data_IF_339265615129
#
_entry.id   IF_339265615129
#
_cell.length_a   1.000
_cell.length_b   1.000
_cell.length_c   1.000
_cell.angle_alpha   90.00
_cell.angle_beta   90.00
_cell.angle_gamma   90.00
#
_symmetry.space_group_name_H-M   'P 1'
#
loop_
_entity.id
_entity.type
_entity.pdbx_description
1 polymer ?
#
# COMPACT_ATOMS: atom_id res chain seq x y z
N UNK A 1 29.62 15.26 22.03
CA UNK A 1 28.95 14.90 21.27
C UNK A 1 28.75 15.44 19.77
N UNK A 2 29.95 14.93 18.83
CA UNK A 2 29.84 15.66 17.35
C UNK A 2 28.38 15.68 16.82
N UNK A 3 28.50 17.28 16.39
CA UNK A 3 27.09 17.49 15.49
C UNK A 3 27.15 17.08 14.53
N UNK A 4 25.92 16.14 14.06
CA UNK A 4 25.21 15.65 12.91
C UNK A 4 25.71 16.75 11.87
N UNK A 5 26.22 16.62 10.95
CA UNK A 5 26.38 17.18 9.87
C UNK A 5 24.98 17.28 9.00
N UNK A 6 24.57 18.55 8.68
CA UNK A 6 23.71 18.45 7.83
C UNK A 6 23.77 17.90 6.49
N UNK A 7 22.52 17.16 5.33
CA UNK A 7 22.91 16.45 4.17
C UNK A 7 22.55 18.11 3.22
N UNK A 8 23.55 17.74 2.60
CA UNK A 8 23.77 18.42 1.11
C UNK A 8 22.31 17.95 0.18
N UNK A 9 22.03 18.93 -0.56
CA UNK A 9 21.06 18.87 -1.75
C UNK A 9 20.82 17.70 -2.38
N UNK A 10 22.04 17.29 -2.82
CA UNK A 10 22.50 16.29 -3.51
C UNK A 10 22.08 15.16 -2.73
N UNK A 11 22.33 15.20 -1.88
CA UNK A 11 22.35 14.02 -0.85
C UNK A 11 20.82 13.63 -0.90
N UNK A 12 20.11 14.65 -0.24
CA UNK A 12 18.39 14.72 -0.22
C UNK A 12 18.21 14.03 -1.28
N UNK A 13 18.17 14.35 -2.45
CA UNK A 13 17.88 14.09 -3.83
C UNK A 13 18.26 12.80 -3.87
N UNK A 14 19.16 12.29 -3.25
CA UNK A 14 19.59 10.73 -3.82
C UNK A 14 18.89 10.08 -2.47
N UNK A 15 18.10 10.46 -2.10
CA UNK A 15 17.23 9.37 -0.50
C UNK A 15 16.52 8.21 -1.74
N UNK A 16 16.45 7.43 -1.47
CA UNK A 16 15.33 6.30 -1.20
C UNK A 16 14.42 6.21 -0.67
N UNK A 17 13.18 6.17 -0.70
CA UNK A 17 12.12 6.38 0.00
C UNK A 17 12.53 4.53 1.01
N UNK A 18 12.31 4.60 1.90
CA UNK A 18 12.20 3.19 3.09
C UNK A 18 10.54 3.13 2.97
N UNK A 19 10.38 2.08 2.79
CA UNK A 19 8.97 1.53 2.68
C UNK A 19 8.84 -0.39 4.03
N UNK A 20 7.63 0.09 5.25
CA UNK A 20 7.65 -1.33 5.64
C UNK A 20 6.86 -1.93 5.08
N UNK A 21 6.56 -3.29 4.92
CA UNK A 21 5.79 -4.23 4.03
C UNK A 21 5.64 -4.28 2.89
N UNK A 22 5.10 -4.85 2.30
CA UNK A 22 5.39 -5.10 0.97
C UNK A 22 4.24 -4.46 -0.18
N UNK A 23 2.86 -3.16 0.41
CA UNK A 23 2.45 -2.54 -0.47
C UNK A 23 2.80 -1.18 -1.12
N UNK A 24 4.23 -1.02 -1.09
CA UNK A 24 5.03 -0.21 -2.03
C UNK A 24 6.30 -0.85 -2.25
N UNK A 25 6.68 -2.34 -2.09
CA UNK A 25 7.54 -3.29 -2.49
C UNK A 25 7.76 -3.27 -4.17
N UNK A 26 8.25 -3.76 -5.61
CA UNK A 26 8.65 -3.50 -6.62
C UNK A 26 8.96 -4.45 -6.56
N UNK A 27 8.65 -5.54 -7.86
CA UNK A 27 9.26 -6.59 -8.38
C UNK A 27 10.92 -5.93 -9.46
N UNK A 28 11.30 -7.60 -9.89
CA UNK A 28 12.54 -6.22 -10.44
C UNK A 28 12.54 -5.95 -11.85
N UNK A 29 11.00 -6.36 -12.31
CA UNK A 29 10.73 -5.79 -13.75
C UNK A 29 10.04 -4.74 -13.73
N UNK A 30 9.77 -3.85 -12.04
CA UNK A 30 9.36 -2.54 -11.55
C UNK A 30 7.90 -2.42 -11.53
N UNK A 31 7.24 -3.75 -11.98
CA UNK A 31 5.89 -4.05 -11.38
C UNK A 31 5.68 -3.93 -9.75
N UNK A 32 4.50 -3.46 -9.28
CA UNK A 32 4.49 -3.81 -7.86
C UNK A 32 3.82 -5.24 -7.67
N UNK A 33 4.74 -5.76 -6.27
CA UNK A 33 4.41 -7.00 -5.59
C UNK A 33 2.95 -6.58 -5.44
N UNK A 34 1.94 -7.88 -5.44
CA UNK A 34 1.08 -8.63 -4.90
C UNK A 34 1.12 -9.20 -4.29
N UNK A 35 -0.07 -9.98 -3.25
CA UNK A 35 -0.19 -11.04 -2.76
C UNK A 35 -0.81 -12.25 -3.97
N UNK A 36 0.09 -13.62 -3.67
CA UNK A 36 -0.26 -14.51 -4.95
C UNK A 36 -1.69 -14.77 -4.22
N UNK A 37 -2.51 -15.09 -3.63
CA UNK A 37 -3.89 -15.13 -3.01
C UNK A 37 -4.44 -14.13 -2.05
N UNK A 38 -5.45 -13.45 -2.60
CA UNK A 38 -6.42 -12.36 -2.22
C UNK A 38 -8.09 -12.20 -2.17
N UNK A 39 -8.47 -12.03 -0.85
CA UNK A 39 -9.96 -11.64 -1.21
C UNK A 39 -10.06 -10.33 -1.25
N UNK A 40 -9.26 -9.53 -1.18
CA UNK A 40 -9.27 -8.02 -1.44
C UNK A 40 -9.62 -7.62 -3.02
N UNK A 41 -9.57 -8.56 -4.26
CA UNK A 41 -10.42 -8.68 -5.81
C UNK A 41 -11.95 -8.18 -5.41
N UNK A 42 -12.72 -9.24 -4.30
CA UNK A 42 -13.63 -8.97 -4.25
C UNK A 42 -14.29 -8.14 -3.23
N UNK A 43 -13.14 -6.97 -2.40
CA UNK A 43 -13.71 -6.36 -1.59
C UNK A 43 -13.64 -5.18 -2.72
N UNK A 44 -12.88 -4.82 -3.50
CA UNK A 44 -12.80 -4.05 -4.32
C UNK A 44 -13.81 -4.12 -5.23
N UNK A 45 -14.44 -5.23 -5.82
CA UNK A 45 -15.91 -5.29 -6.75
C UNK A 45 -16.86 -4.66 -5.67
N UNK A 46 -17.11 -5.74 -4.96
CA UNK A 46 -18.42 -4.89 -3.70
C UNK A 46 -18.20 -3.62 -3.18
N UNK A 47 -17.39 -2.79 -3.13
CA UNK A 47 -16.80 -1.66 -3.07
C UNK A 47 -17.59 -0.71 -4.52
N UNK A 48 -16.59 -1.01 -5.82
CA UNK A 48 -17.04 -0.18 -6.66
C UNK A 48 -19.04 -0.88 -7.32
N UNK A 49 -19.11 -2.16 -6.42
CA UNK A 49 -20.68 -2.31 -7.11
C UNK A 49 -21.91 -1.49 -5.98
N UNK A 50 -21.63 -1.46 -4.57
CA UNK A 50 -22.62 -1.25 -4.19
C UNK A 50 -21.94 0.44 -3.26
N UNK A 51 -20.81 0.68 -3.46
CA UNK A 51 -20.36 2.07 -2.71
C UNK A 51 -20.80 3.56 -3.44
N UNK A 52 -20.83 5.01 -3.13
CA UNK A 52 -20.72 6.17 -4.20
C UNK A 52 -19.84 7.15 -3.37
N UNK A 53 -18.79 6.76 -4.59
CA UNK A 53 -17.92 8.24 -4.27
C UNK A 53 -18.65 9.55 -4.02
N UNK A 54 -17.72 10.77 -3.90
CA UNK A 54 -17.97 12.03 -3.89
C UNK A 54 -18.65 12.67 -4.90
N UNK A 55 -17.88 12.43 -5.74
CA UNK A 55 -18.03 12.82 -7.59
C UNK A 55 -19.37 12.11 -7.76
N UNK A 56 -20.17 11.22 -6.67
CA UNK A 56 -21.66 10.62 -7.32
C UNK A 56 -21.11 9.50 -8.06
N UNK A 57 -20.37 9.21 -8.63
CA UNK A 57 -19.80 8.07 -9.07
C UNK A 57 -19.84 6.59 -8.38
N UNK A 58 -19.85 5.88 -8.78
CA UNK A 58 -18.94 4.28 -8.53
C UNK A 58 -17.93 4.35 -7.62
N UNK A 59 -17.99 4.07 -6.53
CA UNK A 59 -16.24 4.19 -5.86
C UNK A 59 -15.46 3.36 -6.49
N UNK A 60 -14.41 4.34 -6.41
CA UNK A 60 -12.60 3.81 -7.18
C UNK A 60 -11.50 3.95 -5.81
N UNK A 61 -10.77 2.58 -5.87
CA UNK A 61 -9.63 3.10 -4.70
C UNK A 61 -8.50 3.27 -5.94
N UNK A 62 -7.96 4.55 -5.54
CA UNK A 62 -6.33 4.67 -5.89
C UNK A 62 -5.90 3.61 -5.71
N UNK A 63 -4.87 3.04 -7.00
CA UNK A 63 -3.84 2.38 -6.95
C UNK A 63 -3.40 2.16 -5.68
N UNK A 64 -2.87 3.17 -4.71
CA UNK A 64 -2.54 2.91 -3.52
C UNK A 64 -3.29 2.25 -2.68
N UNK A 65 -4.12 2.64 -2.79
CA UNK A 65 -5.56 2.09 -1.85
C UNK A 65 -6.08 0.58 -1.75
N UNK A 66 -6.45 0.10 -3.13
CA UNK A 66 -6.31 -0.84 -3.81
C UNK A 66 -4.72 -1.80 -3.26
N UNK A 67 -3.73 -1.34 -3.57
CA UNK A 67 -2.81 -2.28 -3.09
C UNK A 67 -2.84 -2.66 -1.40
N UNK A 68 -2.92 -1.98 -0.79
CA UNK A 68 -2.75 -1.76 0.83
C UNK A 68 -4.08 -3.08 0.76
N UNK A 69 -5.41 -2.77 0.49
CA UNK A 69 -6.83 -3.58 0.48
C UNK A 69 -6.39 -5.01 0.06
N UNK A 70 -5.45 -5.06 -1.44
CA UNK A 70 -5.12 -6.62 -1.63
C UNK A 70 -4.12 -7.39 -0.89
N UNK A 71 -2.90 -6.84 -0.19
CA UNK A 71 -2.13 -7.30 0.92
C UNK A 71 -2.80 -7.72 2.33
N UNK A 72 -3.93 -6.59 2.88
CA UNK A 72 -4.59 -6.56 3.64
C UNK A 72 -5.88 -7.90 3.89
N UNK A 73 -6.11 -8.32 3.29
CA UNK A 73 -6.69 -9.77 2.89
C UNK A 73 -6.17 -10.45 2.11
N UNK A 74 -4.84 -10.33 2.11
CA UNK A 74 -3.94 -11.15 1.83
C UNK A 74 -3.88 -12.57 2.50
N UNK A 75 -4.46 -13.86 1.61
CA UNK A 75 -4.32 -15.21 2.30
C UNK A 75 -3.24 -16.96 2.22
N UNK A 76 -3.15 -17.13 2.61
CA UNK A 76 -2.38 -18.42 2.55
C UNK A 76 -3.43 -19.26 1.17
N UNK A 77 -2.72 -20.45 0.82
CA UNK A 77 -3.01 -21.41 -0.06
C UNK A 77 -4.17 -22.09 0.89
N UNK A 78 -4.22 -22.25 2.06
CA UNK A 78 -6.14 -22.97 3.06
C UNK A 78 -6.65 -22.07 3.20
N UNK A 79 -6.12 -20.58 2.81
CA UNK A 79 -7.40 -19.57 3.14
C UNK A 79 -7.17 -18.77 4.28
N UNK A 80 -6.61 -18.91 5.17
CA UNK A 80 -6.00 -18.39 6.47
C UNK A 80 -5.09 -17.10 5.90
N UNK A 81 -5.63 -15.54 6.64
CA UNK A 81 -5.24 -14.60 6.89
C UNK A 81 -3.27 -14.32 7.08
N UNK A 82 -2.68 -14.22 6.08
CA UNK A 82 -1.58 -13.82 6.21
C UNK A 82 -0.94 -12.77 7.28
N UNK A 83 -1.61 -11.44 7.29
CA UNK A 83 -1.88 -10.94 8.89
C UNK A 83 -3.21 -10.71 9.09
N UNK A 84 -3.02 -10.58 10.57
CA UNK A 84 -4.04 -10.13 11.16
C UNK A 84 -4.00 -8.56 12.06
N UNK A 85 -3.25 -8.21 11.82
CA UNK A 85 -3.08 -6.44 12.16
C UNK A 85 -2.39 -5.67 10.95
N UNK A 86 -2.96 -4.28 10.95
CA UNK A 86 -2.63 -3.41 9.52
C UNK A 86 -2.40 -2.20 10.41
N UNK A 87 -1.09 -1.95 10.29
CA UNK A 87 -0.76 -0.34 10.92
C UNK A 87 -0.03 0.30 9.19
N UNK A 88 -0.44 1.44 8.57
CA UNK A 88 -0.67 2.10 7.85
C UNK A 88 -0.06 3.62 8.14
N UNK A 89 1.18 4.06 8.14
CA UNK A 89 2.01 5.20 8.93
C UNK A 89 2.32 6.09 7.50
N UNK A 90 2.43 7.24 7.47
CA UNK A 90 2.69 8.24 6.39
C UNK A 90 3.67 9.21 7.04
N UNK A 91 4.46 10.02 6.51
CA UNK A 91 5.11 10.94 6.76
C UNK A 91 4.01 12.20 7.67
N UNK A 92 2.91 12.30 6.38
CA UNK A 92 1.95 12.70 6.88
C UNK A 92 0.73 12.05 6.96
N UNK A 93 -0.45 12.51 8.00
CA UNK A 93 -1.74 11.82 7.71
C UNK A 93 -2.16 11.00 6.49
N UNK A 94 -2.71 10.39 6.71
CA UNK A 94 -3.42 9.34 5.77
C UNK A 94 -5.04 9.41 5.78
N UNK A 95 -5.86 9.42 5.12
CA UNK A 95 -6.73 10.01 4.85
C UNK A 95 -7.00 11.61 4.10
#
# INVERSE_FOLDING_TARGET
>A
MSPISALTAEEIDALEPSFLGPTWQKAPDGSWLLPEHTLGWQVAGWCAEYLRAEDGGPWRFTREQLRWTLWWYAVDENGRFLYRKGVLQRLKGWG
#
